data_IF_716721711727
#
_entry.id   IF_716721711727
#
_cell.length_a   1.000
_cell.length_b   1.000
_cell.length_c   1.000
_cell.angle_alpha   90.00
_cell.angle_beta   90.00
_cell.angle_gamma   90.00
#
_symmetry.space_group_name_H-M   'P 1'
#
loop_
_entity.id
_entity.type
_entity.pdbx_description
1 polymer ?
#
# COMPACT_ATOMS: atom_id res chain seq x y z
N UNK A 1 27.97 43.93 52.56
CA UNK A 1 27.29 43.88 50.99
C UNK A 1 27.79 43.61 49.93
N UNK A 2 27.90 42.68 50.02
CA UNK A 2 29.49 42.46 48.53
C UNK A 2 29.40 40.77 47.93
N UNK A 3 28.59 39.70 48.72
CA UNK A 3 28.65 38.28 48.00
C UNK A 3 27.87 37.66 47.25
N UNK A 4 26.72 38.46 47.38
CA UNK A 4 25.70 37.96 46.11
C UNK A 4 25.55 38.52 44.68
N UNK A 5 26.38 39.01 44.62
CA UNK A 5 26.33 39.92 43.52
C UNK A 5 27.84 39.01 42.63
N UNK A 6 28.56 38.01 42.74
CA UNK A 6 29.75 37.51 41.91
C UNK A 6 28.80 36.15 42.03
N UNK A 7 28.22 35.46 42.34
CA UNK A 7 27.69 34.56 42.62
C UNK A 7 26.57 34.23 40.89
N UNK A 8 26.39 35.36 40.49
CA UNK A 8 25.08 35.91 39.58
C UNK A 8 25.85 35.74 38.16
N UNK A 9 27.45 35.94 38.17
CA UNK A 9 28.44 36.54 37.08
C UNK A 9 29.50 34.58 36.58
N UNK A 10 29.76 34.05 38.00
CA UNK A 10 29.98 33.03 37.73
C UNK A 10 29.12 31.53 36.83
N UNK A 11 27.76 31.65 37.42
CA UNK A 11 26.70 31.36 36.32
C UNK A 11 26.39 32.02 34.82
N UNK A 12 27.69 32.19 34.50
CA UNK A 12 27.59 32.32 33.00
C UNK A 12 27.70 31.07 32.40
N UNK A 13 25.70 30.86 32.40
CA UNK A 13 25.75 29.96 31.31
C UNK A 13 25.55 31.24 30.00
N UNK A 14 26.50 31.26 29.47
CA UNK A 14 27.09 31.75 27.90
C UNK A 14 25.77 31.61 27.18
N UNK A 15 25.17 32.26 26.75
CA UNK A 15 23.53 32.10 26.22
C UNK A 15 23.65 31.66 25.02
N UNK A 16 25.24 31.20 24.22
CA UNK A 16 25.65 30.71 23.34
C UNK A 16 25.56 29.13 23.39
N UNK A 17 25.98 28.71 25.22
CA UNK A 17 26.78 27.16 24.78
C UNK A 17 24.76 26.63 25.04
N UNK A 18 23.88 27.61 25.63
CA UNK A 18 22.83 27.04 26.28
C UNK A 18 22.15 27.20 24.66
N UNK A 19 22.33 27.96 23.53
CA UNK A 19 21.47 27.84 22.47
C UNK A 19 21.90 26.39 21.91
N UNK A 20 23.50 26.50 21.51
CA UNK A 20 24.12 25.65 21.12
C UNK A 20 23.54 23.83 21.98
N UNK A 21 23.21 23.78 22.96
CA UNK A 21 22.75 22.52 23.16
C UNK A 21 21.18 22.61 22.98
N UNK A 22 20.64 23.54 23.12
CA UNK A 22 19.33 23.54 22.81
C UNK A 22 18.77 22.90 21.38
N UNK A 23 19.56 23.82 20.41
CA UNK A 23 19.81 23.52 18.83
C UNK A 23 20.40 21.98 18.61
N UNK A 24 21.01 21.46 19.02
CA UNK A 24 21.48 20.48 19.31
C UNK A 24 20.71 19.22 19.82
N UNK A 25 19.53 19.65 20.22
CA UNK A 25 18.47 18.47 21.04
C UNK A 25 17.44 18.82 20.34
N UNK A 26 17.07 19.64 19.68
CA UNK A 26 16.18 20.21 18.43
C UNK A 26 16.72 19.19 17.05
N UNK A 27 17.86 19.61 17.07
CA UNK A 27 18.61 18.55 15.99
C UNK A 27 18.31 17.16 15.88
N UNK A 28 18.74 16.37 17.42
CA UNK A 28 18.86 15.18 17.46
C UNK A 28 17.37 14.41 17.91
N UNK A 29 16.31 15.58 18.10
CA UNK A 29 14.60 15.10 18.08
C UNK A 29 14.13 14.99 16.73
N UNK A 30 14.63 15.79 15.68
CA UNK A 30 14.17 15.82 14.29
C UNK A 30 14.97 14.82 13.56
N UNK A 31 16.32 14.52 13.79
CA UNK A 31 16.53 13.21 13.06
C UNK A 31 15.77 12.15 13.80
N UNK A 32 15.76 11.83 14.86
CA UNK A 32 14.62 10.65 15.65
C UNK A 32 13.56 10.60 15.04
N UNK A 33 12.58 11.80 15.00
CA UNK A 33 11.36 12.15 14.30
C UNK A 33 11.21 11.18 12.71
N UNK A 34 12.41 12.07 12.27
CA UNK A 34 12.28 11.55 10.66
C UNK A 34 13.13 9.76 10.04
N UNK A 35 13.54 9.52 11.17
CA UNK A 35 13.86 8.16 11.16
C UNK A 35 12.53 7.74 11.59
N UNK A 36 12.07 7.53 12.56
CA UNK A 36 10.73 7.35 13.30
C UNK A 36 9.43 7.39 11.79
N UNK A 37 9.35 8.49 11.49
CA UNK A 37 8.54 8.49 10.44
C UNK A 37 8.61 7.85 9.66
N UNK A 38 9.78 7.39 8.86
CA UNK A 38 9.95 6.50 7.75
C UNK A 38 9.77 5.36 8.25
N UNK A 39 10.42 4.96 9.62
CA UNK A 39 9.83 3.40 9.96
C UNK A 39 8.38 3.10 10.11
N UNK A 40 7.56 4.31 10.45
CA UNK A 40 6.29 4.27 10.32
C UNK A 40 5.47 3.90 8.51
N UNK A 41 6.07 4.83 8.03
CA UNK A 41 5.55 4.72 6.85
C UNK A 41 6.07 3.03 6.20
N UNK A 42 7.32 2.74 6.34
CA UNK A 42 7.93 0.76 5.93
C UNK A 42 7.06 0.13 6.80
N UNK A 43 6.49 0.47 7.97
CA UNK A 43 5.45 -0.75 8.77
C UNK A 43 3.92 -0.55 7.92
N UNK A 44 3.35 0.68 7.67
CA UNK A 44 2.19 0.38 7.28
C UNK A 44 2.19 0.17 5.65
N UNK A 45 3.37 0.20 5.19
CA UNK A 45 3.26 -0.40 3.42
C UNK A 45 3.68 -1.73 4.01
N UNK A 46 4.18 -2.55 5.07
CA UNK A 46 4.30 -3.61 5.24
C UNK A 46 2.63 -4.47 5.70
N UNK A 47 2.28 -3.77 6.88
CA UNK A 47 0.73 -4.20 7.33
C UNK A 47 -0.03 -4.35 5.89
N UNK A 48 0.12 -3.22 5.46
CA UNK A 48 -1.03 -3.37 4.05
C UNK A 48 -0.85 -4.10 2.88
N UNK A 49 0.43 -4.48 2.75
CA UNK A 49 1.01 -5.07 1.65
C UNK A 49 0.59 -6.64 1.98
N UNK A 50 0.56 -6.84 3.38
CA UNK A 50 0.21 -8.18 4.05
C UNK A 50 -1.20 -8.51 4.15
N UNK A 51 -2.26 -7.24 4.23
CA UNK A 51 -3.42 -7.52 4.56
C UNK A 51 -4.04 -7.67 2.94
N UNK A 52 -3.50 -6.71 1.91
CA UNK A 52 -4.22 -7.27 0.34
C UNK A 52 -3.60 -8.61 -0.15
N UNK A 53 -2.57 -9.21 0.39
CA UNK A 53 -1.84 -10.37 0.45
C UNK A 53 -3.34 -11.49 0.72
N UNK A 54 -3.12 -11.41 1.95
CA UNK A 54 -4.52 -12.24 2.82
C UNK A 54 -5.66 -12.50 2.08
N UNK A 55 -6.38 -10.62 1.79
CA UNK A 55 -7.13 -10.67 1.29
C UNK A 55 -7.43 -11.65 0.37
N UNK A 56 -6.45 -11.52 -1.12
CA UNK A 56 -5.99 -12.47 -2.29
C UNK A 56 -6.93 -13.72 -2.09
N UNK A 57 -5.85 -14.44 -0.72
CA UNK A 57 -6.45 -15.93 -0.48
C UNK A 57 -7.98 -15.85 -0.12
N UNK A 58 -8.39 -15.02 0.76
CA UNK A 58 -10.01 -14.94 0.75
C UNK A 58 -10.79 -14.59 -0.61
N UNK A 59 -10.47 -14.35 -1.19
CA UNK A 59 -10.93 -13.65 -2.65
C UNK A 59 -10.87 -15.29 -3.91
N UNK A 60 -9.56 -16.14 -3.60
CA UNK A 60 -9.50 -17.38 -3.98
C UNK A 60 -10.00 -18.18 -3.78
N UNK A 61 -10.59 -18.42 -2.45
CA UNK A 61 -11.02 -19.18 -1.97
C UNK A 61 -12.57 -19.13 -2.24
N UNK A 62 -12.77 -17.71 -2.18
CA UNK A 62 -14.80 -17.33 -2.56
C UNK A 62 -14.52 -17.60 -4.23
N UNK A 63 -13.26 -17.75 -5.09
CA UNK A 63 -14.00 -18.00 -6.47
C UNK A 63 -14.07 -19.57 -6.47
N UNK A 64 -13.58 -20.63 -6.21
CA UNK A 64 -13.24 -21.72 -5.97
C UNK A 64 -14.94 -22.57 -5.20
N UNK A 65 -15.40 -21.85 -4.14
CA UNK A 65 -16.42 -22.17 -3.47
C UNK A 65 -18.17 -21.57 -4.08
N UNK A 66 -17.57 -20.75 -5.35
CA UNK A 66 -18.91 -19.85 -6.30
C UNK A 66 -18.32 -21.22 -7.69
N UNK A 67 -17.56 -21.53 -7.46
CA UNK A 67 -17.33 -22.81 -9.01
C UNK A 67 -17.87 -23.82 -8.58
N UNK A 68 -18.09 -24.47 -7.08
CA UNK A 68 -18.56 -25.40 -6.64
C UNK A 68 -20.17 -25.17 -6.47
N UNK A 69 -20.54 -24.32 -5.80
CA UNK A 69 -22.09 -23.34 -6.11
C UNK A 69 -22.30 -23.71 -7.41
N UNK A 70 -21.76 -23.36 -8.69
CA UNK A 70 -22.00 -23.51 -10.16
C UNK A 70 -22.33 -24.43 -10.70
N UNK A 71 -21.75 -25.85 -10.36
CA UNK A 71 -21.63 -27.20 -10.53
C UNK A 71 -23.66 -27.43 -10.27
N UNK A 72 -24.28 -27.05 -9.26
CA UNK A 72 -25.53 -27.42 -8.92
C UNK A 72 -26.71 -26.39 -9.48
N UNK A 73 -26.29 -25.86 -10.15
CA UNK A 73 -26.94 -23.90 -10.25
C UNK A 73 -27.48 -23.40 -11.65
N UNK A 74 -26.79 -24.23 -12.23
CA UNK A 74 -26.13 -23.78 -14.11
C UNK A 74 -26.19 -25.18 -14.94
N UNK A 75 -26.70 -24.93 -16.17
CA UNK A 75 -26.51 -26.11 -17.26
C UNK A 75 -25.56 -26.23 -17.68
N UNK A 76 -25.12 -27.48 -18.12
CA UNK A 76 -24.24 -28.27 -18.22
C UNK A 76 -23.06 -27.23 -19.70
N UNK A 77 -24.29 -26.98 -20.81
CA UNK A 77 -23.74 -25.20 -21.57
C UNK A 77 -22.80 -24.57 -20.68
N UNK A 78 -23.43 -23.91 -20.05
CA UNK A 78 -22.87 -22.79 -19.41
C UNK A 78 -21.37 -23.17 -17.93
N UNK A 79 -22.15 -24.41 -17.61
CA UNK A 79 -20.90 -24.24 -16.78
C UNK A 79 -19.68 -24.57 -17.31
N UNK A 80 -19.48 -25.61 -18.23
CA UNK A 80 -17.90 -24.80 -19.05
C UNK A 80 -17.53 -23.36 -19.02
N UNK A 81 -18.64 -22.53 -19.52
CA UNK A 81 -18.04 -20.98 -19.63
C UNK A 81 -17.55 -20.87 -18.51
N UNK A 82 -18.80 -20.47 -17.42
CA UNK A 82 -18.38 -20.42 -16.03
C UNK A 82 -16.82 -20.67 -15.46
N UNK A 83 -16.59 -22.07 -15.47
CA UNK A 83 -15.27 -22.87 -15.00
C UNK A 83 -14.43 -21.75 -16.07
N UNK A 84 -14.45 -21.79 -16.92
CA UNK A 84 -13.34 -21.02 -17.73
C UNK A 84 -13.18 -19.48 -17.02
N UNK A 85 -13.86 -18.57 -17.08
CA UNK A 85 -13.94 -17.58 -16.07
C UNK A 85 -13.56 -17.66 -14.60
N UNK A 86 -13.79 -18.50 -14.27
CA UNK A 86 -13.47 -18.71 -12.88
C UNK A 86 -11.89 -19.12 -12.93
N UNK A 87 -11.44 -20.14 -13.59
CA UNK A 87 -9.95 -20.33 -13.70
C UNK A 87 -9.12 -19.18 -14.46
N UNK A 88 -9.55 -18.29 -14.95
CA UNK A 88 -9.21 -17.11 -15.14
C UNK A 88 -9.05 -16.18 -13.80
N UNK A 89 -10.26 -15.90 -13.11
CA UNK A 89 -10.06 -14.99 -12.44
C UNK A 89 -9.25 -16.05 -11.47
N UNK A 90 -9.09 -16.82 -10.96
CA UNK A 90 -7.79 -17.42 -9.84
C UNK A 90 -6.98 -17.08 -10.17
N UNK A 91 -6.17 -17.21 -11.81
CA UNK A 91 -4.96 -16.90 -12.36
C UNK A 91 -4.33 -15.58 -11.85
N UNK A 92 -5.53 -14.91 -12.12
CA UNK A 92 -5.59 -12.95 -11.84
C UNK A 92 -5.49 -13.23 -10.52
N UNK A 93 -6.28 -13.52 -9.70
CA UNK A 93 -6.01 -12.88 -8.24
C UNK A 93 -4.81 -13.16 -7.96
N UNK A 94 -4.03 -14.79 -8.51
CA UNK A 94 -2.41 -15.10 -7.89
C UNK A 94 -1.63 -14.20 -8.44
N UNK A 95 -1.93 -13.55 -9.63
CA UNK A 95 -0.83 -13.01 -10.11
C UNK A 95 -0.83 -11.36 -9.41
N UNK A 96 -2.37 -10.99 -9.21
CA UNK A 96 -2.31 -10.16 -8.23
C UNK A 96 -1.95 -9.65 -6.87
N UNK A 97 -2.09 -10.76 -6.23
CA UNK A 97 -1.53 -11.45 -4.63
C UNK A 97 0.33 -11.05 -5.14
N UNK A 98 1.02 -11.80 -5.60
CA UNK A 98 1.98 -11.84 -5.88
C UNK A 98 2.81 -10.33 -6.25
N UNK A 99 1.72 -9.35 -7.37
CA UNK A 99 1.97 -8.06 -7.25
C UNK A 99 2.06 -6.96 -6.54
N UNK A 100 1.50 -7.35 -4.85
CA UNK A 100 1.19 -6.55 -4.16
C UNK A 100 1.81 -6.95 -3.36
N UNK A 101 2.19 -8.46 -3.28
CA UNK A 101 3.27 -8.95 -1.75
C UNK A 101 4.93 -8.75 -2.73
N UNK A 102 5.19 -9.09 -3.84
CA UNK A 102 5.99 -9.44 -3.95
C UNK A 102 7.21 -8.54 -5.16
N UNK A 103 5.75 -7.86 -5.58
CA UNK A 103 6.45 -6.47 -6.93
C UNK A 103 6.39 -7.39 -8.00
N UNK A 104 6.29 -8.86 -8.17
CA UNK A 104 6.23 -9.45 -9.09
C UNK A 104 5.01 -10.00 -10.19
N UNK A 105 5.15 -10.00 -11.44
CA UNK A 105 3.43 -10.84 -11.95
C UNK A 105 2.80 -9.46 -12.67
N UNK A 106 3.00 -7.75 -12.40
CA UNK A 106 2.51 -6.64 -12.46
C UNK A 106 1.46 -6.72 -13.94
N UNK A 107 2.37 -6.62 -15.50
CA UNK A 107 1.69 -7.15 -16.40
C UNK A 107 0.82 -8.14 -16.91
N UNK A 108 0.74 -9.34 -16.25
CA UNK A 108 -0.01 -10.40 -16.39
C UNK A 108 -0.72 -10.58 -15.27
N UNK A 109 -0.82 -9.96 -14.54
CA UNK A 109 -2.23 -9.36 -13.13
C UNK A 109 -3.21 -8.68 -13.97
N UNK A 110 -2.41 -7.27 -14.58
CA UNK A 110 -3.17 -6.38 -15.32
C UNK A 110 -3.99 -7.00 -16.18
N UNK A 111 -3.08 -7.42 -17.28
CA UNK A 111 -3.49 -8.58 -18.61
C UNK A 111 -5.33 -9.57 -18.14
N UNK A 112 -4.93 -10.21 -17.32
CA UNK A 112 -5.40 -11.06 -17.09
C UNK A 112 -6.88 -10.59 -16.33
N UNK A 113 -7.03 -9.45 -15.50
CA UNK A 113 -7.67 -8.70 -15.13
C UNK A 113 -8.87 -8.10 -15.78
N UNK A 114 -8.11 -7.37 -17.39
CA UNK A 114 -8.48 -6.73 -18.25
C UNK A 114 -9.49 -7.69 -19.46
N UNK A 115 -8.59 -8.81 -19.63
CA UNK A 115 -9.44 -9.48 -20.24
C UNK A 115 -10.40 -10.41 -19.22
N UNK A 116 -10.68 -10.36 -18.21
CA UNK A 116 -11.87 -10.76 -17.46
C UNK A 116 -13.19 -9.81 -17.38
N UNK A 117 -12.96 -8.71 -17.64
CA UNK A 117 -13.73 -7.50 -17.45
C UNK A 117 -14.13 -7.65 -18.81
N UNK A 118 -13.66 -7.60 -20.05
CA UNK A 118 -13.90 -7.64 -21.70
C UNK A 118 -14.03 -8.75 -21.61
N UNK A 119 -14.24 -10.05 -21.21
CA UNK A 119 -15.17 -11.04 -21.26
C UNK A 119 -16.49 -11.09 -20.46
N UNK A 120 -16.72 -10.39 -19.16
CA UNK A 120 -17.50 -10.25 -18.41
C UNK A 120 -18.76 -9.00 -19.19
N UNK A 121 -17.69 -7.88 -19.91
CA UNK A 121 -18.82 -6.95 -20.65
C UNK A 121 -19.57 -7.47 -22.37
N UNK A 122 -18.71 -8.29 -22.71
CA UNK A 122 -19.31 -8.98 -23.29
C UNK A 122 -20.67 -10.07 -23.39
N UNK A 123 -20.45 -10.95 -22.08
CA UNK A 123 -21.27 -11.97 -21.28
C UNK A 123 -22.39 -10.77 -20.96
N UNK A 124 -22.34 -9.85 -20.57
CA UNK A 124 -23.57 -8.88 -20.34
C UNK A 124 -24.41 -8.05 -21.17
N UNK A 125 -23.98 -8.06 -22.63
CA UNK A 125 -24.24 -7.76 -23.33
C UNK A 125 -25.01 -8.55 -24.23
N UNK A 126 -24.97 -9.65 -23.93
CA UNK A 126 -26.08 -10.81 -24.53
C UNK A 126 -27.23 -11.11 -23.59
N UNK A 127 -28.16 -12.16 -23.78
CA UNK A 127 -29.38 -12.61 -23.34
C UNK A 127 -28.86 -13.52 -22.68
N UNK A 128 -27.89 -13.59 -22.06
CA UNK A 128 -27.16 -14.62 -20.32
C UNK A 128 -28.24 -14.76 -19.48
N UNK A 129 -28.51 -15.99 -19.11
CA UNK A 129 -28.60 -15.96 -17.81
C UNK A 129 -28.81 -15.62 -16.26
N UNK A 130 -29.49 -14.58 -15.88
CA UNK A 130 -28.43 -13.44 -14.51
C UNK A 130 -28.22 -14.33 -13.87
N UNK A 131 -28.41 -15.78 -13.75
CA UNK A 131 -27.74 -16.73 -12.96
C UNK A 131 -26.16 -17.04 -13.05
N UNK A 132 -25.95 -17.26 -14.39
CA UNK A 132 -24.88 -16.99 -15.16
C UNK A 132 -23.72 -16.09 -15.31
N UNK A 133 -24.76 -14.54 -15.59
CA UNK A 133 -23.99 -13.35 -15.36
C UNK A 133 -23.48 -13.40 -14.05
N UNK A 134 -24.09 -13.43 -12.91
CA UNK A 134 -23.79 -13.39 -11.72
C UNK A 134 -22.76 -14.09 -11.37
N UNK A 135 -22.24 -15.34 -11.94
CA UNK A 135 -21.41 -16.31 -11.62
C UNK A 135 -20.06 -15.78 -12.40
N UNK A 136 -20.03 -15.15 -13.25
CA UNK A 136 -19.03 -14.69 -14.11
C UNK A 136 -18.88 -13.03 -13.57
N UNK A 137 -18.97 -12.58 -12.50
CA UNK A 137 -18.27 -10.50 -12.21
C UNK A 137 -17.29 -11.25 -11.78
N UNK A 138 -16.77 -9.56 -12.33
CA UNK A 138 -15.24 -9.72 -12.49
C UNK A 138 -14.33 -9.23 -11.18
N UNK A 139 -14.63 -10.13 -10.22
CA UNK A 139 -13.95 -10.09 -8.99
C UNK A 139 -12.22 -9.94 -9.21
N UNK A 140 -11.82 -10.15 -9.94
CA UNK A 140 -10.54 -10.38 -10.21
C UNK A 140 -10.25 -9.11 -10.33
N UNK A 141 -10.61 -8.29 -11.38
CA UNK A 141 -10.31 -6.64 -11.80
C UNK A 141 -10.50 -5.66 -10.47
N UNK A 142 -11.96 -6.12 -9.68
CA UNK A 142 -12.12 -5.25 -8.69
C UNK A 142 -11.26 -5.13 -7.47
N UNK A 143 -10.47 -6.54 -7.39
CA UNK A 143 -9.17 -6.62 -6.56
C UNK A 143 -7.91 -6.06 -6.91
N UNK A 144 -7.95 -6.40 -8.23
CA UNK A 144 -6.70 -5.73 -9.00
C UNK A 144 -6.59 -4.35 -9.12
N UNK A 145 -7.54 -3.65 -9.47
CA UNK A 145 -7.62 -2.01 -9.35
C UNK A 145 -7.75 -1.43 -8.02
N UNK A 146 -7.96 -2.21 -7.06
CA UNK A 146 -8.00 -1.63 -5.67
C UNK A 146 -6.44 -1.78 -4.90
N UNK A 147 -6.16 -2.76 -5.30
CA UNK A 147 -4.52 -3.53 -4.93
C UNK A 147 -3.60 -2.48 -5.47
N UNK A 148 -3.73 -2.24 -6.72
CA UNK A 148 -3.16 -0.93 -8.19
C UNK A 148 -3.11 0.09 -7.02
N UNK A 149 -4.67 0.65 -7.11
CA UNK A 149 -4.25 2.07 -6.40
C UNK A 149 -4.05 2.01 -5.62
N UNK A 150 -3.86 0.59 -3.97
CA UNK A 150 -3.05 1.37 -2.89
C UNK A 150 -1.63 0.93 -2.56
N UNK A 151 -0.75 0.40 -3.94
CA UNK A 151 0.06 0.16 -4.20
C UNK A 151 0.68 1.54 -4.85
N UNK A 152 0.00 2.25 -5.51
CA UNK A 152 0.00 3.57 -6.21
C UNK A 152 0.19 4.65 -4.62
N UNK A 153 -1.09 5.04 -4.27
CA UNK A 153 -0.97 5.37 -2.86
C UNK A 153 -0.14 5.40 -2.04
N UNK A 154 0.47 4.03 -1.51
CA UNK A 154 1.67 3.95 -0.35
C UNK A 154 3.32 4.09 -1.41
N UNK A 155 3.17 4.20 -2.71
CA UNK A 155 4.59 4.65 -3.21
C UNK A 155 4.66 6.19 -3.40
N UNK A 156 3.16 7.22 -3.53
CA UNK A 156 3.31 8.56 -3.27
C UNK A 156 3.68 8.66 -2.41
N UNK A 157 2.92 7.78 -0.79
CA UNK A 157 3.13 9.13 0.73
C UNK A 157 4.71 8.41 0.78
N UNK A 158 5.38 7.18 0.41
CA UNK A 158 7.10 7.15 1.08
C UNK A 158 7.64 7.63 -0.19
N UNK A 159 7.73 8.47 -1.02
CA UNK A 159 8.24 9.85 -2.04
C UNK A 159 8.03 10.86 -1.17
N UNK A 160 7.01 11.10 -0.89
CA UNK A 160 6.60 12.42 -0.01
C UNK A 160 7.66 12.37 1.14
N UNK A 161 7.58 11.05 2.09
CA UNK A 161 8.69 11.20 3.33
C UNK A 161 9.83 11.43 3.30
N UNK A 162 10.27 10.80 1.69
CA UNK A 162 11.67 10.63 1.36
C UNK A 162 11.78 12.08 0.80
N UNK A 163 11.25 12.82 0.51
CA UNK A 163 11.82 14.41 -0.15
C UNK A 163 11.45 15.45 0.93
N UNK A 164 10.58 15.13 2.28
CA UNK A 164 10.97 15.42 3.67
C UNK A 164 11.90 15.67 4.42
N UNK A 165 12.55 13.92 4.57
CA UNK A 165 13.47 13.81 4.79
C UNK A 165 14.89 14.76 4.43
N UNK A 166 14.58 14.66 3.07
CA UNK A 166 16.06 15.47 1.76
C UNK A 166 15.91 16.94 2.13
N UNK A 167 14.75 17.05 2.39
CA UNK A 167 14.48 18.74 2.75
C UNK A 167 15.19 19.69 4.36
N UNK A 168 15.16 18.82 4.90
CA UNK A 168 15.61 18.91 6.24
C UNK A 168 16.97 18.46 6.46
N UNK A 169 17.23 17.37 6.05
CA UNK A 169 18.99 17.34 5.73
C UNK A 169 19.17 18.27 4.81
N UNK A 170 18.81 18.99 4.07
CA UNK A 170 19.60 20.75 3.35
C UNK A 170 19.17 21.64 4.46
N UNK A 171 18.39 21.73 5.33
CA UNK A 171 18.23 22.86 6.11
C UNK A 171 19.16 22.54 7.17
N UNK A 172 19.57 21.32 7.91
CA UNK A 172 20.48 20.87 8.61
C UNK A 172 21.77 21.40 8.28
N UNK A 173 22.06 21.13 6.76
CA UNK A 173 23.51 21.60 6.25
C UNK A 173 23.96 22.97 6.15
N UNK A 174 22.59 23.78 6.21
CA UNK A 174 22.53 25.36 6.14
C UNK A 174 22.78 26.12 7.49
N UNK A 175 22.35 25.04 8.08
CA UNK A 175 22.26 25.63 9.70
C UNK A 175 23.57 25.62 9.99
N UNK A 176 24.29 24.62 9.98
CA UNK A 176 25.46 24.05 10.45
C UNK A 176 26.67 25.00 9.29
N UNK A 177 26.40 25.51 8.30
CA UNK A 177 26.98 26.62 7.55
C UNK A 177 27.23 27.92 7.67
N UNK A 178 26.50 27.81 9.27
CA UNK A 178 26.72 29.78 9.63
C UNK A 178 27.39 29.43 10.54
#
# INVERSE_FOLDING_TARGET
MGLRSRQRRLAGITQEASLESFDQQVASTLEEHLAHSQNEVAAFNLLWKGFLGKLGYALLGFEILSLWLAVSTIGVGALAWVTMIKLLSCASIVCTKSYVTTGSFDGPALALSALHAILYGATSLGDVAPTTLRNTLPLSTVYYTGTALSVAFMGSNTKAEVARAAQLAKLDKLARSQ
#
